data_IF_621319637059
#
_entry.id   IF_621319637059
#
_cell.length_a   1.000
_cell.length_b   1.000
_cell.length_c   1.000
_cell.angle_alpha   90.00
_cell.angle_beta   90.00
_cell.angle_gamma   90.00
#
_symmetry.space_group_name_H-M   'P 1'
#
loop_
_entity.id
_entity.type
_entity.pdbx_description
1 polymer ?
#
# COMPACT_ATOMS: atom_id res chain seq x y z
N UNK A 1 21.52 -10.15 0.32
CA UNK A 1 20.42 -9.71 -0.35
C UNK A 1 19.55 -10.86 -0.49
N UNK A 2 17.94 -10.24 -0.34
CA UNK A 2 16.96 -10.98 -0.34
C UNK A 2 16.56 -11.38 -2.46
N UNK A 3 16.15 -12.89 -2.37
CA UNK A 3 15.97 -13.14 -4.16
C UNK A 3 14.63 -12.68 -4.24
N UNK A 4 13.53 -12.18 -3.19
CA UNK A 4 12.22 -12.23 -3.47
C UNK A 4 10.79 -13.71 -3.97
N UNK A 5 11.89 -14.64 -3.96
CA UNK A 5 11.44 -15.64 -4.55
C UNK A 5 9.88 -15.73 -4.21
N UNK A 6 9.58 -15.67 -2.83
CA UNK A 6 8.04 -15.65 -2.11
C UNK A 6 8.29 -14.51 -1.37
N UNK A 7 6.57 -13.89 -1.41
CA UNK A 7 6.28 -12.87 -0.53
C UNK A 7 6.71 -12.84 0.64
N UNK A 8 7.29 -11.49 1.35
CA UNK A 8 7.49 -11.79 2.70
C UNK A 8 6.58 -10.35 3.38
N UNK A 9 5.69 -10.86 4.43
CA UNK A 9 4.78 -10.16 4.91
C UNK A 9 5.25 -9.87 6.26
N UNK A 10 4.65 -8.22 6.95
CA UNK A 10 5.29 -8.22 8.32
C UNK A 10 3.84 -7.41 8.66
N UNK A 11 3.37 -8.40 10.26
CA UNK A 11 2.31 -7.78 10.68
C UNK A 11 3.22 -7.13 12.29
N UNK A 12 2.94 -5.67 12.57
CA UNK A 12 2.94 -4.97 13.66
C UNK A 12 2.20 -5.13 14.43
N UNK A 13 2.20 -5.46 15.56
CA UNK A 13 0.76 -5.92 16.99
C UNK A 13 1.59 -5.38 17.78
N UNK A 14 2.46 -5.13 17.95
CA UNK A 14 3.40 -4.74 19.93
C UNK A 14 4.39 -4.01 18.94
N UNK A 15 5.26 -3.71 20.25
CA UNK A 15 6.60 -2.77 20.48
C UNK A 15 7.75 -3.99 19.54
N UNK A 16 8.07 -3.15 18.14
CA UNK A 16 9.49 -3.80 17.62
C UNK A 16 10.41 -3.23 17.38
N UNK A 17 11.35 -3.49 18.14
CA UNK A 17 12.68 -3.00 18.06
C UNK A 17 13.81 -3.65 17.96
N UNK A 18 14.89 -3.11 17.87
CA UNK A 18 16.00 -3.83 17.41
C UNK A 18 15.87 -4.25 15.73
N UNK A 19 16.27 -6.00 15.93
CA UNK A 19 16.72 -6.49 14.81
C UNK A 19 15.30 -7.01 14.40
N UNK A 20 14.22 -7.51 14.90
CA UNK A 20 12.91 -6.86 14.51
C UNK A 20 12.31 -6.23 13.61
N UNK A 21 13.07 -4.56 13.32
CA UNK A 21 12.77 -3.73 12.75
C UNK A 21 13.31 -4.09 11.34
N UNK A 22 14.46 -4.61 11.53
CA UNK A 22 15.59 -4.96 9.95
C UNK A 22 14.32 -6.06 9.13
N UNK A 23 13.58 -7.40 9.71
CA UNK A 23 13.17 -8.14 9.42
C UNK A 23 11.82 -7.55 8.50
N UNK A 24 11.04 -6.39 9.39
CA UNK A 24 9.87 -6.09 8.83
C UNK A 24 10.16 -4.69 8.28
N UNK A 25 10.96 -4.18 8.22
CA UNK A 25 11.92 -2.92 7.31
C UNK A 25 12.33 -4.02 5.45
N UNK A 26 12.55 -5.29 5.63
CA UNK A 26 12.88 -5.58 4.62
C UNK A 26 11.82 -6.46 3.82
N UNK A 27 10.36 -6.96 4.32
CA UNK A 27 9.36 -7.18 4.48
C UNK A 27 8.65 -6.49 2.79
N UNK A 28 7.74 -7.26 1.60
CA UNK A 28 7.06 -6.44 0.93
C UNK A 28 6.37 -5.76 1.18
N UNK A 29 5.39 -6.26 2.31
CA UNK A 29 4.25 -5.66 2.86
C UNK A 29 4.28 -5.42 4.28
N UNK A 30 3.91 -4.09 5.08
CA UNK A 30 4.03 -4.41 6.21
C UNK A 30 3.34 -3.63 7.01
N UNK A 31 1.82 -4.51 7.92
CA UNK A 31 0.97 -3.65 8.16
C UNK A 31 0.76 -3.24 9.49
N UNK A 32 0.69 -2.32 9.86
CA UNK A 32 0.61 -1.97 11.77
C UNK A 32 -0.94 -1.12 12.22
N UNK A 33 -0.60 -2.25 13.28
CA UNK A 33 -1.89 -1.86 14.47
C UNK A 33 -1.84 -0.64 15.29
N UNK A 34 -2.44 0.05 15.32
CA UNK A 34 -2.30 1.55 15.79
C UNK A 34 -1.94 1.42 17.44
N UNK A 35 -0.93 2.26 17.82
CA UNK A 35 -0.44 2.02 18.63
C UNK A 35 0.57 0.83 19.13
N UNK A 36 0.91 -0.14 18.07
CA UNK A 36 2.05 -0.88 17.84
C UNK A 36 3.38 0.38 17.11
N UNK A 37 4.48 -0.06 17.84
CA UNK A 37 5.72 0.97 17.31
C UNK A 37 6.87 -0.09 16.95
N UNK A 38 7.65 0.54 15.79
CA UNK A 38 8.72 0.04 15.57
C UNK A 38 9.83 1.09 15.17
N UNK A 39 10.94 0.87 15.75
CA UNK A 39 12.16 1.52 15.93
C UNK A 39 13.39 0.93 15.62
N UNK A 40 14.46 1.47 15.54
CA UNK A 40 15.52 0.28 15.55
C UNK A 40 15.80 0.94 17.35
N UNK A 41 15.93 1.58 17.90
CA UNK A 41 15.98 1.69 19.22
C UNK A 41 14.90 2.14 20.03
N UNK A 42 14.86 1.68 21.38
CA UNK A 42 13.98 1.79 22.35
C UNK A 42 13.46 3.28 22.90
N UNK A 43 12.42 3.49 22.75
CA UNK A 43 12.18 4.94 23.14
C UNK A 43 13.35 5.76 24.91
N UNK A 44 13.54 4.74 25.45
CA UNK A 44 14.61 4.92 26.60
C UNK A 44 15.75 4.87 26.11
N UNK A 45 16.32 4.23 25.10
CA UNK A 45 17.93 4.55 24.75
C UNK A 45 18.44 5.81 23.63
N UNK A 46 17.09 5.93 22.69
CA UNK A 46 17.14 6.83 21.77
C UNK A 46 16.89 8.43 22.58
N UNK A 47 16.08 8.41 23.87
CA UNK A 47 16.04 10.04 24.62
C UNK A 47 17.52 10.02 25.40
N UNK A 48 18.14 9.07 25.66
CA UNK A 48 19.36 8.87 26.69
C UNK A 48 20.54 9.67 25.32
N UNK A 49 20.31 8.97 23.86
CA UNK A 49 21.22 9.36 23.10
C UNK A 49 21.61 10.78 22.03
N UNK A 50 19.68 11.23 22.45
CA UNK A 50 19.48 12.48 22.23
C UNK A 50 19.32 13.77 23.24
N UNK A 51 19.56 13.02 24.10
CA UNK A 51 19.37 14.09 25.59
C UNK A 51 17.84 14.60 25.58
N UNK A 52 17.34 13.92 25.12
CA UNK A 52 15.47 14.81 25.60
C UNK A 52 14.87 13.15 25.59
N UNK A 53 13.61 13.81 26.38
CA UNK A 53 12.30 12.77 26.21
C UNK A 53 11.77 12.83 24.65
N UNK A 54 11.75 11.22 24.74
CA UNK A 54 10.74 10.95 23.11
C UNK A 54 9.70 10.26 23.55
N UNK A 55 8.60 10.56 22.83
CA UNK A 55 7.64 9.63 23.12
C UNK A 55 7.21 8.31 21.93
N UNK A 56 7.14 7.13 22.54
CA UNK A 56 7.19 5.66 21.63
C UNK A 56 6.48 6.29 20.09
N UNK A 57 5.08 7.11 20.32
CA UNK A 57 4.47 7.69 18.90
C UNK A 57 4.96 8.06 18.29
N UNK A 58 5.67 9.41 18.46
CA UNK A 58 6.80 9.90 17.89
C UNK A 58 8.12 9.62 17.28
N UNK A 59 8.33 8.32 17.84
CA UNK A 59 9.94 7.59 17.54
C UNK A 59 9.11 6.54 16.33
N UNK A 60 8.06 6.05 16.41
CA UNK A 60 8.50 4.53 15.60
C UNK A 60 6.91 4.18 15.62
N UNK A 61 5.50 5.26 15.59
CA UNK A 61 4.38 4.82 15.42
C UNK A 61 3.57 4.89 14.70
N UNK A 62 2.69 5.02 13.89
CA UNK A 62 1.79 4.30 12.74
C UNK A 62 1.49 5.68 11.73
N UNK A 63 1.77 6.90 12.89
CA UNK A 63 1.22 8.11 11.83
C UNK A 63 2.37 8.34 11.12
N UNK A 64 3.68 8.57 11.45
CA UNK A 64 4.72 8.65 11.18
C UNK A 64 5.04 7.41 10.14
N UNK A 65 5.24 6.36 10.42
CA UNK A 65 5.31 5.17 9.41
C UNK A 65 4.38 4.84 8.20
N UNK A 66 3.23 5.10 8.76
CA UNK A 66 2.52 5.25 7.05
C UNK A 66 2.65 6.41 6.64
N UNK A 67 2.54 7.88 7.11
CA UNK A 67 2.22 9.11 6.07
C UNK A 67 3.67 10.00 6.35
N UNK A 68 4.76 9.91 6.64
CA UNK A 68 5.72 10.34 6.48
C UNK A 68 7.03 9.63 5.65
N UNK A 69 7.41 8.36 6.72
CA UNK A 69 8.42 7.62 6.17
C UNK A 69 7.97 6.92 4.61
N UNK A 70 6.56 6.14 4.59
CA UNK A 70 5.99 4.90 3.75
C UNK A 70 6.28 3.99 3.99
N UNK A 71 7.13 3.91 5.24
CA UNK A 71 7.85 2.39 5.57
C UNK A 71 6.58 1.18 5.97
N UNK A 72 5.76 1.69 6.41
CA UNK A 72 4.44 0.83 6.76
C UNK A 72 3.23 1.24 5.84
N UNK A 73 3.11 0.26 5.02
CA UNK A 73 2.46 0.04 4.14
C UNK A 73 0.13 0.37 4.28
N UNK A 74 0.33 -0.19 6.07
CA UNK A 74 -1.32 0.08 5.93
C UNK A 74 -1.48 0.10 7.60
N UNK A 75 -1.60 0.89 8.25
CA UNK A 75 -2.49 1.30 9.50
C UNK A 75 -3.93 0.32 9.45
N UNK A 76 -4.30 -0.44 10.59
CA UNK A 76 -5.14 -1.13 11.18
C UNK A 76 -5.30 -0.91 12.75
N UNK A 77 -6.93 -0.87 12.84
CA UNK A 77 -7.28 -0.92 14.43
C UNK A 77 -7.25 -2.18 15.52
N UNK A 78 -7.24 -3.10 15.02
CA UNK A 78 -6.90 -4.14 15.37
C UNK A 78 -6.06 -5.16 14.73
N UNK A 79 -6.13 -6.65 15.52
CA UNK A 79 -4.93 -8.06 15.58
C UNK A 79 -5.89 -8.50 14.15
N UNK A 80 -6.84 -8.39 14.23
CA UNK A 80 -7.75 -9.29 13.22
C UNK A 80 -7.67 -8.43 11.88
N UNK A 81 -7.79 -7.50 11.69
CA UNK A 81 -7.48 -6.54 11.17
C UNK A 81 -6.32 -6.36 9.65
N UNK A 82 -5.63 -6.87 10.73
CA UNK A 82 -3.55 -6.92 10.41
C UNK A 82 -3.87 -7.89 9.89
N UNK A 83 -4.23 -8.93 9.96
CA UNK A 83 -4.57 -10.16 9.91
C UNK A 83 -5.14 -11.07 8.70
N UNK A 84 -6.34 -10.15 8.44
CA UNK A 84 -7.46 -9.86 6.95
C UNK A 84 -6.64 -9.53 5.98
N UNK A 85 -5.74 -8.62 6.16
CA UNK A 85 -5.40 -7.21 5.38
C UNK A 85 -4.00 -8.10 4.78
N UNK A 86 -3.09 -8.90 5.49
CA UNK A 86 -2.21 -9.64 4.98
C UNK A 86 -2.89 -11.04 4.01
N UNK A 87 -4.01 -11.48 4.64
CA UNK A 87 -4.96 -12.67 4.05
C UNK A 87 -5.05 -11.72 2.04
N UNK A 88 -5.61 -10.53 2.34
CA UNK A 88 -6.16 -9.92 1.45
C UNK A 88 -5.02 -9.62 0.19
N UNK A 89 -3.58 -9.60 0.68
CA UNK A 89 -2.72 -8.85 0.16
C UNK A 89 -2.42 -9.90 -0.81
N UNK A 90 -1.93 -12.00 0.36
CA UNK A 90 -1.53 -12.65 0.02
C UNK A 90 -2.25 -13.44 -1.52
N UNK A 91 -3.64 -12.70 -1.15
CA UNK A 91 -4.79 -13.61 -2.38
C UNK A 91 -4.91 -13.00 -3.85
N UNK A 92 -3.53 -11.79 -3.79
CA UNK A 92 -3.11 -11.19 -4.97
C UNK A 92 -1.84 -11.71 -5.43
N UNK A 93 -0.91 -12.61 -4.66
CA UNK A 93 0.55 -13.08 -4.76
C UNK A 93 0.39 -14.26 -5.48
N UNK A 94 1.44 -14.93 -5.95
CA UNK A 94 1.74 -16.33 -6.35
C UNK A 94 2.29 -16.51 -5.22
N UNK A 95 2.69 -18.38 -4.79
CA UNK A 95 3.17 -18.72 -3.61
C UNK A 95 4.42 -18.70 -4.02
N UNK A 96 5.18 -18.43 -5.25
CA UNK A 96 6.25 -18.37 -5.56
C UNK A 96 6.76 -17.29 -7.26
N UNK A 97 7.49 -16.90 -7.02
CA UNK A 97 7.74 -16.11 -8.31
C UNK A 97 7.76 -16.46 -9.92
N UNK A 98 8.11 -17.88 -9.70
CA UNK A 98 8.19 -18.93 -10.99
C UNK A 98 6.76 -19.23 -11.15
N UNK A 99 5.36 -18.56 -10.36
CA UNK A 99 4.39 -19.07 -10.29
C UNK A 99 2.61 -17.98 -10.55
N UNK A 100 1.95 -17.67 -11.78
CA UNK A 100 1.62 -16.70 -11.98
C UNK A 100 0.48 -16.53 -10.52
N UNK A 101 -0.04 -14.66 -10.48
CA UNK A 101 -0.97 -14.71 -9.50
C UNK A 101 -2.50 -15.19 -9.34
N UNK A 102 -3.07 -15.81 -8.36
CA UNK A 102 -3.62 -16.67 -8.70
C UNK A 102 -5.30 -16.29 -8.93
N UNK A 103 -6.04 -16.91 -10.05
CA UNK A 103 -7.21 -16.09 -10.13
C UNK A 103 -8.26 -16.17 -9.55
N UNK A 104 -9.81 -15.90 -9.54
CA UNK A 104 -10.91 -15.78 -8.76
C UNK A 104 -11.77 -15.87 -9.51
N UNK A 105 -12.81 -16.32 -9.35
CA UNK A 105 -14.50 -15.77 -10.05
C UNK A 105 -14.56 -14.34 -10.23
N UNK A 106 -14.82 -13.78 -11.70
CA UNK A 106 -15.09 -12.21 -11.65
C UNK A 106 -16.74 -12.52 -10.65
N UNK A 107 -16.42 -11.32 -9.87
CA UNK A 107 -18.38 -10.95 -9.05
C UNK A 107 -19.17 -10.48 -10.63
N UNK A 108 -20.32 -10.83 -10.33
CA UNK A 108 -21.64 -10.69 -11.26
C UNK A 108 -21.88 -9.27 -11.21
N UNK A 109 -21.85 -8.42 -12.29
CA UNK A 109 -22.12 -6.83 -12.56
C UNK A 109 -20.79 -5.92 -12.37
N UNK A 110 -19.48 -6.38 -12.32
CA UNK A 110 -18.53 -5.76 -12.50
C UNK A 110 -18.32 -4.49 -13.15
N UNK A 111 -18.90 -5.01 -14.84
CA UNK A 111 -18.75 -4.63 -16.08
C UNK A 111 -19.63 -2.92 -15.56
N UNK A 112 -20.79 -3.08 -14.98
CA UNK A 112 -22.02 -2.17 -14.63
C UNK A 112 -21.04 -0.83 -14.05
N UNK A 113 -20.37 -0.72 -13.35
CA UNK A 113 -19.87 0.15 -12.81
C UNK A 113 -18.69 1.07 -13.93
N UNK A 114 -18.02 0.82 -14.86
CA UNK A 114 -17.02 0.49 -15.66
C UNK A 114 -18.34 1.54 -16.27
N UNK A 115 -19.32 1.47 -16.82
CA UNK A 115 -20.25 2.44 -17.83
C UNK A 115 -20.74 3.70 -16.92
N UNK A 116 -20.39 3.97 -16.07
CA UNK A 116 -20.16 5.33 -14.92
C UNK A 116 -19.12 6.21 -14.71
N UNK A 117 -17.62 5.75 -15.42
CA UNK A 117 -17.16 6.36 -15.28
C UNK A 117 -16.85 7.55 -15.80
N UNK A 118 -17.89 8.15 -16.67
CA UNK A 118 -17.85 9.81 -17.14
C UNK A 118 -18.34 10.28 -15.98
N UNK A 119 -19.10 9.78 -14.92
CA UNK A 119 -19.89 10.22 -13.97
C UNK A 119 -19.38 10.93 -13.44
N UNK A 120 -17.80 10.54 -12.82
CA UNK A 120 -17.13 10.63 -11.92
C UNK A 120 -15.84 11.28 -12.48
N UNK A 121 -15.96 11.29 -14.05
CA UNK A 121 -14.97 12.66 -14.37
C UNK A 121 -15.30 14.07 -14.53
N UNK A 122 -15.15 14.78 -14.25
CA UNK A 122 -15.76 16.68 -14.02
C UNK A 122 -15.53 16.76 -15.34
N UNK A 123 -17.02 17.40 -16.06
CA UNK A 123 -16.80 18.47 -17.34
C UNK A 123 -15.97 19.45 -17.49
N UNK A 124 -15.56 19.96 -16.08
CA UNK A 124 -14.64 21.12 -16.36
C UNK A 124 -13.23 20.80 -15.98
N UNK A 125 -11.83 20.97 -16.70
CA UNK A 125 -10.75 20.48 -16.54
C UNK A 125 -9.55 20.90 -15.31
N UNK A 126 -10.72 22.02 -14.96
CA UNK A 126 -9.87 22.67 -13.55
C UNK A 126 -10.25 22.11 -12.36
N UNK A 127 -11.38 21.06 -12.55
CA UNK A 127 -11.83 20.29 -11.15
C UNK A 127 -11.35 18.98 -11.04
N UNK A 128 -10.34 18.97 -9.59
CA UNK A 128 -10.03 17.36 -9.86
C UNK A 128 -11.14 16.44 -9.35
N UNK A 129 -10.37 15.21 -9.04
CA UNK A 129 -11.20 13.87 -9.05
C UNK A 129 -10.38 13.12 -8.27
N UNK A 130 -10.72 12.26 -7.29
CA UNK A 130 -10.35 11.21 -6.53
C UNK A 130 -10.27 10.08 -7.30
N UNK A 131 -9.13 10.02 -8.15
CA UNK A 131 -8.69 8.50 -9.01
C UNK A 131 -9.02 7.34 -8.51
N UNK A 132 -9.05 7.26 -7.48
CA UNK A 132 -9.28 5.81 -6.71
C UNK A 132 -10.60 5.52 -7.51
N UNK A 133 -12.05 6.08 -7.47
CA UNK A 133 -13.39 6.29 -7.48
C UNK A 133 -12.88 5.55 -8.90
N UNK A 134 -12.16 6.01 -10.10
CA UNK A 134 -11.68 5.53 -11.42
C UNK A 134 -11.30 3.69 -11.40
N UNK A 135 -10.32 3.56 -10.66
CA UNK A 135 -9.69 2.56 -10.41
C UNK A 135 -10.67 1.41 -10.07
N UNK A 136 -11.62 2.19 -9.16
CA UNK A 136 -12.87 0.97 -8.32
C UNK A 136 -13.87 0.77 -9.18
N UNK A 137 -14.16 1.51 -10.53
CA UNK A 137 -15.24 1.67 -11.64
C UNK A 137 -14.50 0.53 -12.69
N UNK A 138 -13.09 1.23 -12.75
CA UNK A 138 -12.63 0.04 -13.94
C UNK A 138 -12.09 -1.55 -13.04
N UNK A 139 -12.20 -1.63 -12.13
CA UNK A 139 -11.35 -3.21 -11.26
C UNK A 139 -13.05 -4.09 -11.00
N UNK A 140 -12.80 -5.50 -11.15
CA UNK A 140 -14.10 -6.28 -10.32
C UNK A 140 -14.16 -5.54 -9.18
N UNK A 141 -15.75 -6.00 -8.94
CA UNK A 141 -16.10 -5.44 -7.77
C UNK A 141 -15.51 -5.46 -6.25
N UNK A 142 -15.53 -4.85 -5.37
CA UNK A 142 -14.50 -5.12 -4.23
C UNK A 142 -13.31 -5.75 -4.07
N UNK A 143 -12.25 -5.53 -5.07
CA UNK A 143 -11.36 -6.29 -5.27
C UNK A 143 -10.19 -4.86 -5.37
N UNK A 144 -10.42 -3.86 -4.61
CA UNK A 144 -9.54 -3.05 -4.84
C UNK A 144 -8.70 -3.12 -3.24
N UNK A 145 -7.30 -3.12 -3.56
CA UNK A 145 -6.57 -3.02 -2.37
C UNK A 145 -5.68 -1.86 -2.58
N UNK A 146 -5.58 -0.89 -1.50
CA UNK A 146 -4.54 0.24 -1.76
C UNK A 146 -3.60 0.02 -0.91
N UNK A 147 -1.72 0.22 -1.53
CA UNK A 147 -0.93 0.63 -0.61
C UNK A 147 -0.30 1.74 -0.31
N UNK A 148 -0.15 1.89 0.49
CA UNK A 148 0.72 3.18 1.46
C UNK A 148 -0.31 4.45 1.02
N UNK A 149 -1.68 4.48 0.86
CA UNK A 149 -2.69 5.04 1.20
C UNK A 149 -2.46 6.93 1.72
N UNK A 150 -2.02 6.70 2.92
CA UNK A 150 -1.39 7.52 3.24
C UNK A 150 0.18 8.92 3.40
N UNK A 151 0.77 7.84 2.33
CA UNK A 151 2.08 8.07 1.83
C UNK A 151 1.99 8.51 0.01
N UNK A 152 2.90 9.69 -0.09
CA UNK A 152 2.89 10.05 -1.75
C UNK A 152 1.66 10.22 -2.19
N UNK A 153 0.41 10.87 -1.58
CA UNK A 153 -0.74 10.94 -1.89
C UNK A 153 -1.41 11.63 -3.15
N UNK A 154 -0.41 12.16 -4.02
CA UNK A 154 -0.57 12.62 -5.70
C UNK A 154 -0.40 11.01 -6.34
N UNK A 155 -0.32 9.93 -5.90
CA UNK A 155 -0.26 8.78 -6.81
C UNK A 155 -0.96 7.88 -6.45
N UNK A 156 -2.41 6.90 -6.65
CA UNK A 156 -2.74 5.57 -5.89
C UNK A 156 -1.70 4.68 -6.53
N UNK A 157 -1.62 3.49 -5.53
CA UNK A 157 -1.20 2.24 -5.59
C UNK A 157 -2.23 1.56 -5.53
N UNK A 158 -2.36 0.54 -6.13
CA UNK A 158 -3.53 -0.38 -5.89
C UNK A 158 -3.75 -2.02 -6.33
N UNK A 159 -3.67 -2.58 -5.72
CA UNK A 159 -3.64 -4.13 -6.26
C UNK A 159 -5.60 -4.12 -6.32
N UNK A 160 -5.53 -4.74 -7.79
CA UNK A 160 -6.97 -5.05 -8.13
C UNK A 160 -7.16 -6.33 -8.92
N UNK A 161 -8.22 -6.63 -8.89
CA UNK A 161 -8.77 -7.71 -10.45
C UNK A 161 -9.17 -7.29 -11.43
N UNK A 162 -8.95 -7.80 -12.89
CA UNK A 162 -9.42 -7.80 -14.03
C UNK A 162 -9.90 -8.76 -14.37
N UNK A 163 -11.01 -9.31 -14.98
CA UNK A 163 -11.78 -10.24 -15.31
C UNK A 163 -10.67 -11.90 -14.29
N UNK A 164 -10.85 -11.50 -12.85
CA UNK A 164 -10.35 -12.17 -11.85
C UNK A 164 -9.02 -12.57 -12.22
N UNK A 165 -8.68 -11.83 -12.90
CA UNK A 165 -6.82 -11.55 -12.54
C UNK A 165 -6.52 -10.64 -11.96
N UNK A 166 -4.90 -10.74 -11.01
CA UNK A 166 -4.04 -9.85 -10.58
C UNK A 166 -3.61 -8.68 -11.15
N UNK A 167 -4.05 -7.43 -11.25
CA UNK A 167 -3.50 -6.49 -11.06
C UNK A 167 -3.12 -5.37 -10.70
N UNK A 168 -1.68 -4.66 -10.81
CA UNK A 168 -1.56 -3.26 -10.19
C UNK A 168 -1.80 -2.18 -10.93
N UNK A 169 -2.03 -1.11 -10.38
CA UNK A 169 -2.65 0.33 -10.99
C UNK A 169 -1.60 1.27 -10.10
N UNK A 170 -0.90 2.09 -11.07
CA UNK A 170 -0.52 3.03 -10.88
C UNK A 170 -1.48 4.42 -11.34
N UNK A 171 -1.98 5.01 -10.57
CA UNK A 171 -2.74 6.30 -11.11
C UNK A 171 -2.46 7.53 -10.64
N UNK A 172 -2.39 8.67 -11.55
CA UNK A 172 -2.07 9.79 -10.73
C UNK A 172 -3.22 10.30 -10.17
N UNK A 173 -2.94 10.64 -8.99
CA UNK A 173 -4.37 11.45 -8.41
C UNK A 173 -4.66 12.85 -7.98
N UNK A 174 -5.10 13.44 -9.31
CA UNK A 174 -5.16 15.09 -9.27
C UNK A 174 -5.97 15.79 -7.84
N UNK A 175 -6.31 14.80 -6.94
CA UNK A 175 -7.05 15.65 -6.20
C UNK A 175 -5.52 15.94 -4.76
N UNK A 176 -4.61 15.49 -4.86
CA UNK A 176 -3.22 15.94 -4.46
C UNK A 176 -2.36 16.42 -5.51
N UNK A 177 -1.86 17.56 -5.03
CA UNK A 177 -0.45 18.57 -5.75
C UNK A 177 -1.04 18.21 -7.50
N UNK A 178 -2.32 18.29 -7.70
CA UNK A 178 -2.08 18.23 -9.23
C UNK A 178 -2.02 17.18 -9.52
N UNK A 179 -1.88 15.68 -8.82
CA UNK A 179 -1.36 14.29 -9.49
C UNK A 179 0.15 14.64 -9.92
N UNK A 180 0.79 15.53 -9.54
CA UNK A 180 2.47 15.80 -9.57
C UNK A 180 3.20 14.36 -9.18
N UNK A 181 4.27 14.06 -9.30
CA UNK A 181 4.86 13.52 -8.82
C UNK A 181 6.03 13.69 -7.89
N UNK A 182 6.05 14.11 -6.85
CA UNK A 182 7.08 14.47 -5.99
C UNK A 182 8.01 13.20 -5.43
N UNK A 183 9.05 13.74 -4.69
CA UNK A 183 9.90 12.20 -4.21
C UNK A 183 9.35 11.37 -3.31
N UNK A 184 8.22 11.70 -2.56
CA UNK A 184 7.32 10.42 -2.18
C UNK A 184 6.59 9.47 -2.37
N UNK A 185 6.04 10.13 -3.50
CA UNK A 185 5.13 9.39 -4.91
C UNK A 185 5.98 8.55 -5.35
N UNK A 186 7.69 9.12 -6.22
CA UNK A 186 8.19 7.94 -6.68
C UNK A 186 8.71 7.04 -6.26
N UNK A 187 9.30 7.45 -4.73
CA UNK A 187 9.37 6.01 -3.80
C UNK A 187 8.17 5.25 -3.61
N UNK A 188 7.11 5.26 -3.59
CA UNK A 188 5.61 4.92 -3.33
C UNK A 188 5.89 3.70 -4.87
N UNK A 189 6.11 4.46 -5.93
CA UNK A 189 5.73 3.61 -7.11
C UNK A 189 6.76 2.53 -7.57
N UNK A 190 7.87 3.14 -7.36
CA UNK A 190 9.53 2.65 -7.14
C UNK A 190 8.86 0.96 -6.44
N UNK A 191 8.22 1.32 -5.20
CA UNK A 191 7.86 0.11 -4.20
C UNK A 191 7.05 -0.70 -4.66
N UNK A 192 6.10 -0.21 -5.55
CA UNK A 192 5.16 -0.75 -5.47
C UNK A 192 5.42 -1.63 -6.73
N UNK A 193 6.46 -1.05 -8.01
CA UNK A 193 6.76 -1.67 -8.97
C UNK A 193 7.44 -2.94 -8.89
N UNK A 194 8.34 -2.85 -7.97
CA UNK A 194 9.36 -3.75 -7.57
C UNK A 194 8.42 -4.84 -7.01
N UNK A 195 7.40 -4.66 -6.25
CA UNK A 195 6.39 -5.51 -5.72
C UNK A 195 5.80 -6.70 -6.83
N UNK A 196 5.39 -5.90 -7.67
CA UNK A 196 4.49 -6.42 -8.90
C UNK A 196 5.20 -7.12 -9.57
N UNK A 197 6.58 -6.70 -10.16
CA UNK A 197 7.50 -7.51 -10.73
C UNK A 197 8.04 -8.55 -10.54
N UNK A 198 8.34 -8.59 -8.89
CA UNK A 198 8.49 -9.59 -8.90
C UNK A 198 7.52 -10.75 -8.28
N UNK A 199 6.26 -10.51 -8.38
CA UNK A 199 5.33 -11.41 -8.13
C UNK A 199 5.02 -12.23 -9.52
N UNK A 200 5.29 -11.31 -10.57
CA UNK A 200 4.39 -11.40 -11.87
C UNK A 200 2.86 -10.87 -11.97
N UNK A 201 2.70 -9.58 -10.86
CA UNK A 201 1.68 -8.89 -11.21
C UNK A 201 1.37 -7.96 -12.38
N UNK A 202 0.43 -7.76 -13.53
CA UNK A 202 0.73 -6.62 -14.81
C UNK A 202 0.90 -5.70 -13.79
N UNK A 203 1.13 -4.48 -14.78
CA UNK A 203 0.82 -3.12 -14.63
C UNK A 203 0.07 -2.19 -15.19
N UNK A 204 -0.51 -1.28 -14.92
CA UNK A 204 -1.69 -0.72 -15.58
C UNK A 204 -1.19 1.00 -15.17
N UNK A 205 -1.04 2.06 -16.19
CA UNK A 205 -0.52 3.31 -15.51
C UNK A 205 -2.01 3.37 -16.20
N UNK A 206 -2.56 4.81 -15.09
CA UNK A 206 -3.63 5.51 -15.45
C UNK A 206 -2.81 7.14 -15.19
N UNK A 207 -2.67 8.19 -16.13
CA UNK A 207 -2.13 9.11 -16.32
C UNK A 207 -3.36 10.10 -16.60
N UNK A 208 -3.19 11.33 -15.82
CA UNK A 208 -4.01 12.59 -16.11
C UNK A 208 -2.78 13.94 -15.65
#
# INVERSE_FOLDING_TARGET
QRLRESPWVSALLGACYGSSTWYSAMSDFVVMRKGAIMAIASPGVTSIAINKPIEPEELGGWKLLTGVSGLADLAVDTDAQALDAIKKLLSYLPSHNMEPPPECPVPPGSDEACKKIFDILPEARNKVYDVRKIVAAIADQDSCFELKERYGKSVATVLARLDGKSVGFIASNPLFKGGALDADACQKVTSFMVLCDSFNVPIVFLVD
#
